data_IF_326746396291
#
_entry.id   IF_326746396291
#
_cell.length_a   1.000
_cell.length_b   1.000
_cell.length_c   1.000
_cell.angle_alpha   90.00
_cell.angle_beta   90.00
_cell.angle_gamma   90.00
#
_symmetry.space_group_name_H-M   'P 1'
#
loop_
_entity.id
_entity.type
_entity.pdbx_description
1 polymer ?
#
# COMPACT_ATOMS: atom_id res chain seq x y z
N UNK A 1 -46.60 5.85 -7.88
CA UNK A 1 -45.45 5.18 -8.11
C UNK A 1 -46.66 4.11 -8.12
N UNK A 2 -46.57 2.60 -8.81
CA UNK A 2 -47.05 1.60 -8.95
C UNK A 2 -46.15 -0.11 -9.01
N UNK A 3 -46.50 -0.52 -7.66
CA UNK A 3 -45.68 -1.73 -7.73
C UNK A 3 -45.22 -1.69 -6.00
N UNK A 4 -44.47 -2.76 -5.92
CA UNK A 4 -43.92 -3.39 -3.93
C UNK A 4 -42.74 -1.95 -4.48
N UNK A 5 -42.92 -1.87 -2.91
CA UNK A 5 -41.67 -1.13 -2.27
C UNK A 5 -40.34 -1.69 -3.04
N UNK A 6 -39.34 -0.76 -3.13
CA UNK A 6 -38.01 -0.48 -3.06
C UNK A 6 -37.20 0.29 -2.34
N UNK A 7 -36.11 -0.28 -1.61
CA UNK A 7 -35.89 1.14 -0.84
C UNK A 7 -34.32 0.69 -0.54
N UNK A 8 -33.24 1.26 0.31
CA UNK A 8 -31.96 0.91 0.90
C UNK A 8 -32.57 1.54 2.55
N UNK A 9 -31.56 0.76 3.08
CA UNK A 9 -31.57 0.75 4.40
C UNK A 9 -30.12 1.67 4.99
N UNK A 10 -30.50 2.59 5.20
CA UNK A 10 -29.91 4.08 6.21
C UNK A 10 -29.51 3.31 7.42
N UNK A 11 -29.55 3.26 8.25
CA UNK A 11 -29.08 2.51 9.59
C UNK A 11 -30.00 1.19 10.46
N UNK A 12 -29.21 0.72 10.76
CA UNK A 12 -29.52 -0.77 11.63
C UNK A 12 -29.50 -0.11 13.22
N UNK A 13 -30.66 0.16 13.56
CA UNK A 13 -30.10 0.51 15.33
C UNK A 13 -31.61 -0.19 16.06
N UNK A 14 -31.00 -0.44 17.22
CA UNK A 14 -31.85 -1.18 18.60
C UNK A 14 -32.45 -0.05 19.34
N UNK A 15 -34.02 -0.31 19.16
CA UNK A 15 -34.65 0.78 20.03
C UNK A 15 -35.36 0.00 21.39
N UNK A 16 -35.62 0.46 22.41
CA UNK A 16 -36.04 0.12 23.50
C UNK A 16 -37.54 -0.10 23.14
N UNK A 17 -37.90 -1.80 23.54
CA UNK A 17 -38.84 -1.88 23.50
C UNK A 17 -39.50 -2.73 21.95
N UNK A 18 -38.94 -2.05 20.85
CA UNK A 18 -39.21 -2.82 19.64
C UNK A 18 -37.65 -3.36 19.34
N UNK A 19 -36.60 -3.52 20.21
CA UNK A 19 -35.92 -4.53 19.85
C UNK A 19 -34.92 -3.98 18.45
N UNK A 20 -34.48 -4.98 17.25
CA UNK A 20 -33.59 -4.12 16.29
C UNK A 20 -34.90 -3.87 15.28
N UNK A 21 -34.41 -2.06 14.45
CA UNK A 21 -35.11 -1.62 13.71
C UNK A 21 -34.05 -1.11 12.30
N UNK A 22 -35.01 -0.93 11.34
CA UNK A 22 -34.05 -0.53 10.37
C UNK A 22 -34.79 1.06 9.96
N UNK A 23 -33.85 2.04 9.92
CA UNK A 23 -34.05 3.06 9.10
C UNK A 23 -33.54 3.29 7.52
N UNK A 24 -35.06 3.15 6.80
CA UNK A 24 -34.83 2.97 5.36
C UNK A 24 -35.73 3.89 4.82
N UNK A 25 -35.00 4.57 3.42
CA UNK A 25 -35.75 4.99 2.50
C UNK A 25 -36.20 4.51 1.23
N UNK A 26 -37.47 4.80 0.89
CA UNK A 26 -38.37 4.27 -0.21
C UNK A 26 -38.22 4.57 -1.13
N UNK A 27 -37.98 4.57 -2.37
CA UNK A 27 -37.28 5.93 -3.98
C UNK A 27 -38.77 5.19 -4.47
N UNK A 28 -39.03 3.88 -4.75
CA UNK A 28 -39.76 3.23 -5.51
C UNK A 28 -40.78 2.45 -5.06
N UNK A 29 -42.35 2.52 -5.49
CA UNK A 29 -43.51 1.88 -5.11
C UNK A 29 -44.21 2.27 -3.77
N UNK A 30 -45.01 1.03 -2.80
CA UNK A 30 -45.26 1.33 -2.09
C UNK A 30 -45.30 0.43 -0.78
N UNK A 31 -45.18 0.56 0.93
CA UNK A 31 -44.24 -0.68 1.52
C UNK A 31 -45.98 -0.13 2.11
N UNK A 32 -46.37 -2.02 2.89
CA UNK A 32 -47.33 -1.69 3.87
C UNK A 32 -47.15 -2.61 4.44
N UNK A 33 -47.87 -2.48 5.85
CA UNK A 33 -48.18 -3.10 7.12
C UNK A 33 -48.25 -4.83 6.45
N UNK A 34 -47.79 -5.67 7.20
CA UNK A 34 -47.52 -7.68 6.73
C UNK A 34 -46.82 -7.63 5.76
N UNK A 35 -46.54 -6.40 4.77
CA UNK A 35 -45.22 -7.06 3.54
C UNK A 35 -44.04 -7.93 4.11
N UNK A 36 -43.95 -9.00 3.17
CA UNK A 36 -43.20 -9.45 2.84
C UNK A 36 -41.84 -9.22 2.50
N UNK A 37 -41.13 -8.71 3.29
CA UNK A 37 -39.72 -8.00 2.93
C UNK A 37 -38.74 -9.05 2.79
N UNK A 38 -37.60 -8.47 1.64
CA UNK A 38 -36.14 -9.01 1.22
C UNK A 38 -35.11 -7.79 1.88
N UNK A 39 -34.35 -8.49 2.70
CA UNK A 39 -32.99 -7.34 2.80
C UNK A 39 -31.81 -7.70 2.89
N UNK A 40 -30.78 -6.97 2.55
CA UNK A 40 -29.45 -7.65 2.63
C UNK A 40 -28.75 -7.49 3.93
N UNK A 41 -28.29 -9.05 3.88
CA UNK A 41 -28.17 -9.15 5.47
C UNK A 41 -26.79 -9.88 5.43
N UNK A 42 -25.52 -9.86 6.19
CA UNK A 42 -24.10 -10.12 6.34
C UNK A 42 -23.25 -11.38 5.71
N UNK A 43 -24.57 -12.28 5.63
CA UNK A 43 -24.19 -13.68 5.33
C UNK A 43 -25.40 -14.36 4.31
N UNK A 44 -26.45 -14.32 4.69
CA UNK A 44 -27.62 -14.36 3.52
C UNK A 44 -28.37 -13.31 3.72
N UNK A 45 -29.32 -13.14 2.53
CA UNK A 45 -31.13 -12.24 2.66
C UNK A 45 -31.79 -12.63 3.69
N UNK A 46 -32.36 -11.68 4.05
CA UNK A 46 -33.13 -11.90 5.34
C UNK A 46 -34.28 -11.76 5.07
N UNK A 47 -35.08 -12.63 5.00
CA UNK A 47 -36.61 -12.76 4.78
C UNK A 47 -37.71 -12.87 5.69
N UNK A 48 -38.19 -11.16 5.89
CA UNK A 48 -39.14 -11.32 7.36
C UNK A 48 -40.66 -10.59 6.69
N UNK A 49 -41.74 -10.51 7.43
CA UNK A 49 -42.65 -9.54 7.73
C UNK A 49 -42.46 -8.32 7.99
N UNK A 50 -43.20 -7.56 8.25
CA UNK A 50 -42.84 -5.94 8.44
C UNK A 50 -44.33 -6.05 9.67
N UNK A 51 -43.43 -5.84 11.12
CA UNK A 51 -45.20 -5.82 12.09
C UNK A 51 -45.55 -4.34 12.30
N UNK A 52 -44.59 -3.35 11.86
CA UNK A 52 -45.03 -1.80 12.16
C UNK A 52 -43.94 -1.26 10.41
N UNK A 53 -44.65 -0.34 10.38
CA UNK A 53 -44.17 1.13 10.12
C UNK A 53 -44.19 2.13 10.36
N UNK A 54 -43.18 2.67 11.40
CA UNK A 54 -43.09 3.68 11.83
C UNK A 54 -42.72 5.20 10.98
N UNK A 55 -43.50 6.54 11.11
CA UNK A 55 -42.93 7.68 10.55
C UNK A 55 -42.97 8.34 11.89
N UNK A 56 -41.84 9.88 11.37
CA UNK A 56 -41.57 10.67 12.57
C UNK A 56 -43.05 11.02 12.58
N UNK A 57 -43.25 11.83 13.71
CA UNK A 57 -44.19 12.74 13.78
C UNK A 57 -43.85 13.95 13.29
N UNK A 58 -44.51 14.54 12.57
CA UNK A 58 -44.17 16.18 12.28
C UNK A 58 -44.16 16.81 13.53
N UNK A 59 -43.76 17.85 14.00
CA UNK A 59 -43.00 18.89 14.90
C UNK A 59 -44.20 18.80 16.24
N UNK A 60 -44.43 17.74 16.72
CA UNK A 60 -45.18 17.68 17.84
C UNK A 60 -44.25 18.23 19.30
N UNK A 61 -44.93 18.76 20.11
CA UNK A 61 -44.27 19.06 21.34
C UNK A 61 -42.99 18.73 22.26
N UNK A 62 -42.00 19.08 22.27
CA UNK A 62 -40.93 18.89 23.49
C UNK A 62 -41.40 17.86 24.60
N UNK A 63 -42.17 18.24 24.93
CA UNK A 63 -42.59 17.89 26.33
C UNK A 63 -42.98 15.97 26.48
N UNK A 64 -42.92 15.17 25.73
CA UNK A 64 -42.47 14.04 25.97
C UNK A 64 -41.92 13.09 24.97
N UNK A 65 -40.25 12.96 25.14
CA UNK A 65 -39.21 12.10 24.32
C UNK A 65 -39.74 10.62 23.87
N UNK A 66 -40.63 10.13 24.72
CA UNK A 66 -41.38 8.32 24.16
C UNK A 66 -42.06 8.22 22.81
N UNK A 67 -42.91 9.54 22.23
CA UNK A 67 -43.59 9.37 21.45
C UNK A 67 -43.30 9.74 20.32
N UNK A 68 -42.27 9.47 19.46
CA UNK A 68 -41.59 10.04 18.90
C UNK A 68 -42.03 9.78 17.05
N UNK A 69 -42.78 8.77 17.09
CA UNK A 69 -43.09 7.94 16.06
C UNK A 69 -44.55 7.64 16.21
N UNK A 70 -45.07 7.74 14.85
CA UNK A 70 -46.93 7.72 14.22
C UNK A 70 -46.76 6.13 13.63
N UNK A 71 -47.68 5.41 14.00
CA UNK A 71 -47.61 3.84 13.05
C UNK A 71 -48.58 4.15 11.68
N UNK A 72 -48.08 3.89 10.74
CA UNK A 72 -48.48 3.67 9.63
C UNK A 72 -48.90 2.15 8.61
N UNK A 73 -49.81 2.76 8.14
CA UNK A 73 -50.27 1.06 7.64
C UNK A 73 -49.63 1.33 6.44
N UNK A 74 -49.56 1.98 5.60
CA UNK A 74 -49.14 2.01 4.18
C UNK A 74 -48.14 3.31 4.26
N UNK A 75 -47.27 3.22 3.30
CA UNK A 75 -46.33 4.44 2.33
C UNK A 75 -46.24 4.32 1.42
N UNK A 76 -45.74 6.11 0.70
CA UNK A 76 -45.61 5.41 -0.75
C UNK A 76 -44.15 6.58 -1.20
N UNK A 77 -43.82 5.77 -2.08
CA UNK A 77 -42.48 6.53 -2.70
C UNK A 77 -42.13 8.11 -2.53
N UNK A 78 -41.52 8.81 -2.68
CA UNK A 78 -40.64 8.92 -1.63
C UNK A 78 -40.84 9.48 -0.71
N UNK A 79 -40.10 8.27 0.67
CA UNK A 79 -40.29 8.24 1.86
C UNK A 79 -39.11 7.57 3.07
N UNK A 80 -38.66 8.27 3.77
CA UNK A 80 -38.01 8.13 4.80
C UNK A 80 -38.65 7.18 6.06
N UNK A 81 -38.55 6.17 6.35
CA UNK A 81 -39.47 5.38 7.55
C UNK A 81 -38.71 4.54 8.26
N UNK A 82 -38.86 4.52 9.85
CA UNK A 82 -38.40 2.89 10.20
C UNK A 82 -39.64 1.66 10.08
N UNK A 83 -38.61 0.47 9.80
CA UNK A 83 -39.40 -0.48 10.15
C UNK A 83 -39.09 -1.55 10.95
N UNK A 84 -39.81 -2.31 11.68
CA UNK A 84 -39.82 -3.17 12.73
C UNK A 84 -40.73 -4.32 12.15
N UNK A 85 -39.18 -5.36 12.08
CA UNK A 85 -39.73 -6.82 12.05
C UNK A 85 -38.53 -8.04 12.75
N UNK A 86 -38.43 -9.28 12.61
CA UNK A 86 -38.25 -9.88 13.48
C UNK A 86 -37.07 -10.49 12.73
N UNK A 87 -36.23 -10.83 13.20
CA UNK A 87 -34.84 -11.59 12.35
C UNK A 87 -34.04 -10.57 11.46
N UNK A 88 -33.73 -9.29 11.75
CA UNK A 88 -33.19 -8.27 11.40
C UNK A 88 -31.77 -8.80 11.75
N UNK A 89 -31.38 -9.47 12.63
CA UNK A 89 -30.03 -9.57 12.99
C UNK A 89 -28.59 -10.12 12.14
N UNK A 90 -27.75 -8.93 11.76
CA UNK A 90 -27.14 -9.08 10.47
C UNK A 90 -27.52 -8.27 9.36
N UNK A 91 -28.60 -7.56 9.28
CA UNK A 91 -29.48 -6.72 8.14
C UNK A 91 -27.46 -5.72 8.39
N UNK A 92 -27.14 -5.41 7.13
CA UNK A 92 -26.11 -4.60 6.46
C UNK A 92 -26.99 -2.94 6.40
N UNK A 93 -26.69 -2.16 6.87
CA UNK A 93 -26.51 -0.23 6.44
C UNK A 93 -26.02 -0.41 5.06
N UNK A 94 -26.55 0.66 4.54
CA UNK A 94 -26.51 0.50 2.51
C UNK A 94 -26.96 -0.56 2.09
N UNK A 95 -27.63 -1.69 2.19
CA UNK A 95 -28.53 -3.09 1.73
C UNK A 95 -29.61 -2.74 0.88
N UNK A 96 -29.81 -3.06 -0.16
CA UNK A 96 -30.97 -3.17 -0.57
C UNK A 96 -32.51 -3.54 -0.04
N UNK A 97 -33.31 -3.34 0.36
CA UNK A 97 -34.68 -4.01 0.72
C UNK A 97 -35.72 -3.79 -0.34
N UNK A 98 -36.16 -4.88 -0.76
CA UNK A 98 -37.24 -5.24 -1.64
C UNK A 98 -38.42 -5.64 -0.75
N UNK A 99 -39.76 -5.23 -1.06
CA UNK A 99 -40.93 -6.13 -0.89
C UNK A 99 -41.73 -6.94 -2.04
N UNK A 100 -41.77 -8.07 -1.49
CA UNK A 100 -42.35 -9.05 -2.49
C UNK A 100 -43.87 -8.95 -2.82
N UNK A 101 -44.12 -8.57 -3.84
CA UNK A 101 -45.75 -8.68 -4.37
C UNK A 101 -46.22 -9.78 -3.74
N UNK A 102 -47.29 -9.91 -3.58
CA UNK A 102 -48.42 -11.13 -3.32
C UNK A 102 -48.57 -11.75 -4.54
N UNK A 103 -48.17 -13.31 -4.08
CA UNK A 103 -48.04 -14.47 -4.97
C UNK A 103 -46.56 -14.52 -5.88
N UNK A 104 -45.53 -13.93 -5.55
CA UNK A 104 -44.42 -13.83 -5.95
C UNK A 104 -43.29 -14.65 -5.08
N UNK A 105 -42.56 -15.31 -5.79
CA UNK A 105 -41.32 -16.35 -5.02
C UNK A 105 -40.69 -15.11 -4.06
N UNK A 106 -40.77 -15.15 -3.00
CA UNK A 106 -39.40 -14.53 -2.29
C UNK A 106 -37.99 -14.77 -2.59
N UNK A 107 -38.03 -15.80 -2.84
CA UNK A 107 -36.54 -16.69 -3.31
C UNK A 107 -35.88 -15.65 -4.92
N UNK A 108 -36.43 -15.10 -5.20
CA UNK A 108 -36.18 -14.72 -6.53
C UNK A 108 -35.54 -12.80 -6.10
N UNK A 109 -36.36 -12.11 -5.24
CA UNK A 109 -36.22 -10.92 -4.76
C UNK A 109 -34.65 -11.36 -4.02
N UNK A 110 -34.61 -12.54 -3.15
CA UNK A 110 -33.27 -13.25 -2.36
C UNK A 110 -32.31 -13.25 -3.40
N UNK A 111 -32.38 -13.71 -4.54
CA UNK A 111 -30.70 -13.87 -5.39
C UNK A 111 -30.89 -12.27 -6.32
N UNK A 112 -31.76 -11.29 -6.21
CA UNK A 112 -31.59 -10.35 -6.68
C UNK A 112 -30.13 -9.28 -5.47
N UNK A 113 -30.74 -9.17 -4.14
CA UNK A 113 -30.12 -8.71 -3.14
C UNK A 113 -28.45 -9.26 -3.29
N UNK A 114 -29.01 -10.59 -3.23
CA UNK A 114 -27.31 -11.20 -2.97
C UNK A 114 -26.58 -10.74 -3.87
N UNK A 115 -27.01 -10.63 -5.58
CA UNK A 115 -26.12 -10.18 -6.35
C UNK A 115 -25.63 -8.76 -6.42
N UNK A 116 -26.55 -7.74 -5.89
CA UNK A 116 -26.47 -6.59 -5.52
C UNK A 116 -25.01 -6.53 -4.58
N UNK A 117 -25.61 -7.15 -3.79
CA UNK A 117 -24.37 -6.84 -2.28
C UNK A 117 -23.39 -7.43 -2.74
N UNK A 118 -22.80 -8.22 -3.83
CA UNK A 118 -21.69 -9.04 -4.51
C UNK A 118 -21.12 -8.44 -5.67
N UNK A 119 -21.84 -7.36 -5.99
CA UNK A 119 -21.01 -6.40 -6.58
C UNK A 119 -20.36 -5.37 -5.91
N UNK A 120 -20.69 -5.02 -4.72
CA UNK A 120 -20.10 -4.21 -3.74
C UNK A 120 -18.91 -4.86 -2.82
N UNK A 121 -18.96 -6.07 -2.37
CA UNK A 121 -18.00 -6.67 -1.81
C UNK A 121 -16.60 -7.19 -3.16
N UNK A 122 -15.90 -7.41 -2.58
CA UNK A 122 -14.94 -7.47 -3.76
C UNK A 122 -14.00 -9.00 -2.60
N UNK A 123 -13.68 -9.88 -3.27
CA UNK A 123 -12.90 -11.05 -3.02
C UNK A 123 -12.22 -11.62 -4.59
N UNK A 124 -10.89 -11.28 -4.74
CA UNK A 124 -10.40 -11.52 -5.89
C UNK A 124 -9.02 -12.28 -5.28
N UNK A 125 -8.23 -12.88 -6.32
CA UNK A 125 -6.97 -13.03 -6.07
C UNK A 125 -6.25 -12.36 -6.62
N UNK A 126 -6.05 -11.45 -6.79
CA UNK A 126 -5.03 -10.52 -6.79
C UNK A 126 -4.55 -9.66 -5.92
N UNK A 127 -2.71 -9.32 -6.41
CA UNK A 127 -1.68 -8.50 -5.37
C UNK A 127 -2.74 -7.36 -4.71
N UNK A 128 -3.03 -7.21 -3.83
CA UNK A 128 -4.22 -5.87 -3.27
C UNK A 128 -4.39 -6.13 -1.78
N UNK A 129 -4.89 -4.75 -1.79
CA UNK A 129 -5.05 -4.47 0.16
C UNK A 129 -6.58 -5.07 0.53
N UNK A 130 -6.86 -5.20 1.88
CA UNK A 130 -7.76 -6.03 2.40
C UNK A 130 -8.53 -4.50 2.86
N UNK A 131 -9.42 -4.25 2.75
CA UNK A 131 -10.77 -3.14 2.77
C UNK A 131 -11.39 -3.88 3.87
N UNK A 132 -12.01 -3.21 5.25
CA UNK A 132 -12.87 -3.80 6.02
C UNK A 132 -13.84 -2.20 6.60
N UNK A 133 -14.91 -2.26 6.54
CA UNK A 133 -15.77 -1.06 6.36
C UNK A 133 -17.09 -1.29 7.23
N UNK A 134 -17.70 -0.33 7.85
CA UNK A 134 -19.08 -0.51 8.99
C UNK A 134 -20.21 -1.00 7.82
N UNK A 135 -20.03 0.01 6.75
CA UNK A 135 -21.57 -0.09 5.77
C UNK A 135 -21.38 -0.13 4.44
N UNK A 136 -21.92 -0.82 3.59
CA UNK A 136 -21.59 -1.12 2.36
C UNK A 136 -21.86 0.34 1.21
N UNK A 137 -21.95 1.21 1.83
CA UNK A 137 -21.45 2.55 1.35
C UNK A 137 -20.31 3.00 1.31
N UNK A 138 -20.06 3.03 2.82
CA UNK A 138 -18.35 3.46 2.73
C UNK A 138 -17.73 2.67 2.28
N UNK A 139 -17.70 1.21 2.08
CA UNK A 139 -16.76 0.33 1.47
C UNK A 139 -17.18 0.34 -0.11
N UNK A 140 -17.93 1.01 -0.61
CA UNK A 140 -18.18 1.41 -2.07
C UNK A 140 -17.19 2.42 -2.52
N UNK A 141 -17.36 3.88 -1.59
CA UNK A 141 -16.35 5.20 -1.54
C UNK A 141 -15.56 5.02 -1.94
N UNK A 142 -14.42 3.73 -0.45
CA UNK A 142 -13.09 3.71 -0.71
C UNK A 142 -12.91 3.03 -1.39
N UNK A 143 -13.55 1.83 -2.26
CA UNK A 143 -12.70 0.91 -3.33
C UNK A 143 -12.72 1.77 -4.51
N UNK A 144 -13.86 2.71 -4.88
CA UNK A 144 -13.96 3.77 -6.02
C UNK A 144 -12.57 4.37 -5.50
N UNK A 145 -12.35 5.44 -4.86
CA UNK A 145 -10.86 6.26 -4.37
C UNK A 145 -9.87 5.24 -4.65
N UNK A 146 -9.52 4.41 -4.04
CA UNK A 146 -8.28 3.08 -4.09
C UNK A 146 -8.35 3.39 -5.24
N UNK A 147 -9.07 2.97 -6.60
CA UNK A 147 -9.61 2.35 -7.86
C UNK A 147 -8.83 3.38 -8.96
N UNK A 148 -9.09 5.00 -8.12
CA UNK A 148 -9.17 5.80 -9.10
C UNK A 148 -7.13 6.47 -8.41
N UNK A 149 -6.39 5.88 -7.39
CA UNK A 149 -5.59 6.21 -7.48
C UNK A 149 -4.81 4.71 -7.72
N UNK A 150 -5.07 3.90 -8.49
CA UNK A 150 -4.83 2.63 -8.97
C UNK A 150 -3.82 1.74 -8.21
N UNK A 151 -4.90 1.74 -6.83
CA UNK A 151 -4.63 1.06 -5.41
C UNK A 151 -5.27 -0.67 -6.08
N UNK A 152 -4.94 -1.87 -6.08
CA UNK A 152 -6.01 -2.73 -5.98
C UNK A 152 -6.66 -3.55 -4.95
N UNK A 153 -7.66 -3.67 -5.01
CA UNK A 153 -8.29 -4.36 -3.39
C UNK A 153 -8.65 -5.60 -3.76
N UNK A 154 -7.94 -6.58 -2.75
CA UNK A 154 -7.94 -7.89 -2.72
C UNK A 154 -9.43 -8.30 -2.22
N UNK A 155 -9.78 -8.12 -1.12
CA UNK A 155 -10.86 -8.54 -0.26
C UNK A 155 -11.18 -6.77 0.46
N UNK A 156 -12.58 -6.58 0.10
CA UNK A 156 -13.30 -6.06 0.90
C UNK A 156 -14.67 -6.06 1.05
N UNK A 157 -15.16 -5.74 2.18
CA UNK A 157 -16.23 -6.67 3.02
C UNK A 157 -16.66 -5.72 4.12
N UNK A 158 -17.41 -6.14 4.79
CA UNK A 158 -18.15 -5.59 5.69
C UNK A 158 -18.26 -6.12 7.04
N UNK A 159 -17.78 -5.08 8.38
CA UNK A 159 -17.44 -5.64 9.70
C UNK A 159 -16.06 -5.57 10.33
N UNK A 160 -15.83 -6.72 11.44
CA UNK A 160 -14.67 -6.02 12.19
C UNK A 160 -13.59 -6.75 11.03
N UNK A 161 -12.22 -6.04 11.53
CA UNK A 161 -10.98 -6.75 10.92
C UNK A 161 -10.74 -7.87 12.01
N UNK A 162 -11.07 -9.26 11.93
CA UNK A 162 -10.39 -10.78 12.25
C UNK A 162 -8.71 -11.04 11.69
N UNK A 163 -8.79 -12.34 12.60
CA UNK A 163 -7.63 -12.90 11.69
C UNK A 163 -6.88 -13.32 10.86
N UNK A 164 -8.27 -13.95 10.25
CA UNK A 164 -8.31 -14.07 8.88
C UNK A 164 -7.51 -12.76 7.61
N UNK A 165 -8.42 -11.78 8.10
CA UNK A 165 -8.18 -10.81 6.92
C UNK A 165 -6.86 -9.86 7.19
N UNK A 166 -5.91 -10.29 8.64
CA UNK A 166 -4.49 -10.22 8.80
C UNK A 166 -3.59 -11.75 8.22
N UNK A 167 -4.20 -12.68 7.89
CA UNK A 167 -3.53 -13.89 7.41
C UNK A 167 -3.36 -13.35 5.76
N UNK A 168 -4.62 -13.11 5.07
CA UNK A 168 -4.69 -12.44 3.50
C UNK A 168 -3.62 -11.39 2.96
N UNK A 169 -3.49 -10.74 4.09
CA UNK A 169 -2.69 -9.06 3.61
C UNK A 169 -1.14 -10.07 4.00
N UNK A 170 -1.04 -11.15 5.07
CA UNK A 170 0.38 -11.40 5.20
C UNK A 170 0.61 -12.31 3.80
N UNK A 171 -0.51 -12.87 3.09
CA UNK A 171 -0.18 -13.50 1.94
C UNK A 171 0.31 -12.71 0.59
N UNK A 172 -0.18 -11.30 0.49
CA UNK A 172 0.31 -10.12 -0.08
C UNK A 172 1.61 -9.66 0.06
N UNK A 173 1.62 -9.70 1.26
CA UNK A 173 3.04 -9.01 1.38
C UNK A 173 4.42 -9.99 1.40
N UNK A 174 4.01 -11.04 1.45
CA UNK A 174 4.97 -11.60 0.91
C UNK A 174 5.52 -11.75 -0.63
N UNK A 175 4.39 -11.60 -1.19
CA UNK A 175 4.63 -11.23 -2.98
C UNK A 175 4.96 -9.88 -2.87
N UNK A 176 4.11 -8.89 -2.84
CA UNK A 176 4.45 -7.28 -3.11
C UNK A 176 3.96 -6.54 -1.66
N UNK A 177 5.37 -6.35 -0.98
CA UNK A 177 5.34 -5.98 0.38
C UNK A 177 4.63 -4.63 0.69
N UNK A 178 4.20 -3.59 -0.48
CA UNK A 178 3.68 -2.30 -0.42
C UNK A 178 2.09 -2.72 -0.63
N UNK A 179 1.59 -3.82 -0.86
CA UNK A 179 0.02 -3.87 -0.86
C UNK A 179 -0.16 -5.08 0.55
N UNK A 180 0.07 -5.33 0.84
CA UNK A 180 0.33 -6.68 2.23
C UNK A 180 -0.28 -5.58 3.74
N UNK A 181 -1.52 -4.84 3.08
CA UNK A 181 -1.81 -3.94 4.49
C UNK A 181 -3.60 -4.21 4.49
N UNK A 182 -3.66 -3.31 5.83
CA UNK A 182 -5.25 -3.48 5.64
C UNK A 182 -5.78 -1.79 5.82
N UNK A 183 -6.85 -1.84 5.48
CA UNK A 183 -7.62 -0.17 5.85
C UNK A 183 -9.02 -1.03 6.51
N UNK A 184 -9.15 -0.42 7.69
CA UNK A 184 -10.45 -0.61 8.81
C UNK A 184 -10.63 0.84 8.63
N UNK A 185 -11.98 0.87 8.39
CA UNK A 185 -12.62 1.99 8.28
C UNK A 185 -13.94 2.54 9.22
N UNK A 186 -14.20 2.72 10.16
CA UNK A 186 -15.09 2.98 11.41
C UNK A 186 -15.33 1.60 11.96
N UNK A 187 -14.62 0.65 12.10
CA UNK A 187 -14.64 -1.07 12.77
C UNK A 187 -13.25 -0.88 13.46
N UNK A 188 -13.95 -2.33 14.47
CA UNK A 188 -13.03 -2.71 15.58
C UNK A 188 -12.07 -3.69 14.70
N UNK A 189 -10.35 -3.83 15.64
CA UNK A 189 -9.85 -4.74 15.83
C UNK A 189 -9.65 -6.18 16.21
N UNK A 190 -9.92 -6.95 16.29
CA UNK A 190 -10.42 -7.94 16.53
C UNK A 190 -9.08 -8.44 17.62
N UNK A 191 -9.24 -8.52 19.24
CA UNK A 191 -7.93 -8.65 19.38
C UNK A 191 -7.05 -9.84 19.29
N UNK A 192 -7.45 -11.07 18.55
CA UNK A 192 -7.00 -12.01 17.62
C UNK A 192 -5.98 -11.70 16.57
N UNK A 193 -6.97 -10.34 16.27
CA UNK A 193 -6.59 -10.09 14.76
C UNK A 193 -5.05 -8.89 15.03
N UNK A 194 -5.64 -8.03 16.01
CA UNK A 194 -4.06 -7.25 16.30
C UNK A 194 -2.74 -7.97 16.45
N UNK A 195 -3.16 -9.26 17.52
CA UNK A 195 -1.86 -10.20 17.83
C UNK A 195 -1.20 -10.40 16.51
N UNK A 196 -2.12 -11.13 15.75
CA UNK A 196 -1.46 -11.58 14.86
C UNK A 196 -0.79 -10.81 13.65
N UNK A 197 -1.14 -9.31 13.33
CA UNK A 197 -0.50 -8.23 12.84
C UNK A 197 0.67 -7.93 13.54
N UNK A 198 0.86 -7.89 14.77
CA UNK A 198 2.18 -7.68 15.08
C UNK A 198 2.95 -8.25 14.52
N UNK A 199 2.73 -9.91 14.81
CA UNK A 199 3.74 -11.01 14.64
C UNK A 199 4.04 -10.67 13.46
N UNK A 200 3.20 -10.69 12.58
CA UNK A 200 3.53 -10.74 10.79
C UNK A 200 3.52 -9.50 10.79
N UNK A 201 4.17 -8.39 10.79
CA UNK A 201 4.40 -6.65 10.89
C UNK A 201 3.63 -6.55 9.78
N UNK A 202 2.48 -6.81 9.77
CA UNK A 202 1.27 -5.70 8.80
C UNK A 202 0.47 -5.01 9.22
N UNK A 203 0.51 -3.54 8.66
CA UNK A 203 0.54 -2.68 8.77
C UNK A 203 -1.03 -2.13 8.90
N UNK A 204 -1.99 -1.95 9.70
CA UNK A 204 -3.30 -2.11 9.65
C UNK A 204 -3.56 0.08 10.02
N UNK A 205 -4.16 0.64 9.19
CA UNK A 205 -4.85 1.55 9.05
C UNK A 205 -6.04 1.33 9.69
N UNK A 206 -6.34 2.17 11.24
CA UNK A 206 -7.51 2.59 11.42
C UNK A 206 -7.76 3.86 11.35
N UNK A 207 -9.48 4.58 10.51
CA UNK A 207 -10.08 5.54 10.66
C UNK A 207 -11.41 5.34 10.77
N UNK A 208 -11.89 7.31 10.90
CA UNK A 208 -13.30 7.15 10.86
C UNK A 208 -13.69 8.03 10.04
N UNK A 209 -12.92 8.70 9.49
CA UNK A 209 -13.12 9.73 8.19
C UNK A 209 -12.35 8.85 6.97
N UNK A 210 -12.86 9.24 5.94
CA UNK A 210 -12.29 8.60 4.81
C UNK A 210 -10.93 9.16 4.20
N UNK A 211 -10.84 10.77 4.22
CA UNK A 211 -10.02 10.78 3.52
C UNK A 211 -8.86 11.17 4.26
N UNK A 212 -8.86 10.87 5.69
CA UNK A 212 -7.62 10.43 6.56
C UNK A 212 -7.10 9.34 6.33
N UNK A 213 -8.00 7.88 6.40
CA UNK A 213 -7.33 6.68 5.85
C UNK A 213 -6.64 6.68 4.43
N UNK A 214 -7.48 7.36 3.37
CA UNK A 214 -6.57 7.14 2.55
C UNK A 214 -5.56 8.21 2.61
N UNK A 215 -5.26 9.24 2.57
CA UNK A 215 -4.11 10.10 2.98
C UNK A 215 -2.93 9.53 3.84
N UNK A 216 -3.19 8.95 5.02
CA UNK A 216 -2.41 8.14 5.92
C UNK A 216 -1.92 7.20 5.13
N UNK A 217 -2.29 6.27 4.19
CA UNK A 217 -2.51 5.34 3.27
C UNK A 217 -1.15 5.44 2.01
N UNK A 218 -2.28 6.19 1.39
CA UNK A 218 -1.08 7.23 0.69
C UNK A 218 0.00 7.75 0.86
N UNK A 219 0.46 8.29 1.75
CA UNK A 219 1.69 8.48 2.60
C UNK A 219 2.38 7.69 3.19
N UNK A 220 2.12 6.38 3.50
CA UNK A 220 3.04 5.38 4.07
C UNK A 220 3.39 5.19 2.64
N UNK A 221 2.59 3.99 1.59
CA UNK A 221 2.84 3.83 0.51
C UNK A 221 3.66 4.42 -0.13
N UNK A 222 3.95 6.09 -0.32
CA UNK A 222 5.08 6.43 -0.70
C UNK A 222 6.23 6.68 -0.10
N UNK A 223 6.49 6.57 0.61
CA UNK A 223 7.50 7.02 1.75
C UNK A 223 8.07 5.03 1.89
N UNK A 224 7.44 4.01 1.85
CA UNK A 224 7.77 2.76 1.59
C UNK A 224 8.29 2.48 0.06
N UNK A 225 7.47 3.52 -0.65
CA UNK A 225 8.46 3.14 -2.56
C UNK A 225 9.72 4.37 -2.13
N UNK A 226 9.58 5.28 -2.10
CA UNK A 226 11.25 6.09 -1.78
C UNK A 226 12.33 5.29 -0.86
N UNK A 227 11.46 4.39 0.07
CA UNK A 227 12.75 3.91 1.10
C UNK A 227 13.67 2.83 -0.02
N UNK A 228 12.37 2.56 -0.60
CA UNK A 228 12.94 0.81 -1.34
C UNK A 228 13.83 1.41 -2.51
N UNK A 229 13.50 2.34 -3.29
CA UNK A 229 14.77 3.02 -4.01
C UNK A 229 15.81 3.25 -3.59
N UNK A 230 15.81 4.11 -2.32
CA UNK A 230 17.23 4.43 -1.93
C UNK A 230 17.99 3.30 -1.12
N UNK A 231 17.21 2.02 -0.75
CA UNK A 231 17.74 0.69 -0.28
C UNK A 231 18.44 0.39 -1.89
N UNK A 232 17.36 0.15 -2.88
CA UNK A 232 18.25 -0.14 -4.01
C UNK A 232 19.25 0.80 -4.29
N UNK A 233 19.46 2.18 -4.72
CA UNK A 233 19.92 2.85 -4.96
C UNK A 233 21.12 2.68 -4.20
N UNK A 234 21.73 2.87 -2.79
CA UNK A 234 23.07 2.14 -1.36
C UNK A 234 23.68 0.94 -2.63
N UNK A 235 22.50 -0.03 -3.10
CA UNK A 235 23.66 -1.06 -3.06
C UNK A 235 24.24 -0.96 -4.71
N UNK A 236 23.68 -0.18 -5.84
CA UNK A 236 24.44 0.04 -6.10
C UNK A 236 26.29 0.83 -6.41
N UNK A 237 26.82 0.15 -6.99
CA UNK A 237 28.51 0.51 -7.38
C UNK A 237 28.65 1.77 -7.39
N UNK A 238 29.13 2.55 -6.63
CA UNK A 238 29.19 3.94 -7.03
C UNK A 238 30.21 4.48 -7.77
N UNK A 239 30.37 5.23 -8.98
CA UNK A 239 31.57 5.34 -9.97
C UNK A 239 32.24 6.14 -8.53
N UNK A 240 34.33 6.27 -9.27
CA UNK A 240 34.62 6.68 -8.27
C UNK A 240 35.99 6.74 -9.51
N UNK A 241 36.76 7.98 -9.17
CA UNK A 241 38.19 8.05 -10.01
C UNK A 241 38.94 8.41 -8.88
N UNK A 242 40.23 8.17 -9.37
CA UNK A 242 41.36 8.04 -7.99
C UNK A 242 42.52 8.19 -8.95
N UNK A 243 43.25 8.76 -8.64
CA UNK A 243 45.07 8.98 -8.42
C UNK A 243 46.53 8.25 -7.43
N UNK A 244 46.70 7.69 -8.20
CA UNK A 244 47.97 7.17 -7.24
C UNK A 244 49.08 8.37 -7.25
N UNK A 245 48.93 8.84 -5.87
CA UNK A 245 50.31 9.86 -5.12
C UNK A 245 51.36 9.31 -5.57
N UNK A 246 52.08 10.50 -5.91
CA UNK A 246 53.80 10.10 -6.33
C UNK A 246 54.52 9.83 -5.46
N UNK A 247 55.18 9.20 -4.95
CA UNK A 247 56.12 9.59 -3.28
C UNK A 247 54.96 8.45 -2.25
N UNK A 248 53.83 8.24 -2.15
CA UNK A 248 53.53 7.84 -1.77
C UNK A 248 52.75 6.27 -1.36
N UNK A 249 54.16 5.35 -1.34
CA UNK A 249 53.79 4.01 -1.33
C UNK A 249 54.38 3.53 -0.18
N UNK A 250 53.55 3.00 1.06
CA UNK A 250 54.12 2.46 1.77
C UNK A 250 54.66 1.04 1.82
N UNK A 251 54.09 0.54 1.01
CA UNK A 251 53.73 -1.09 0.75
C UNK A 251 53.57 -1.63 -0.37
N UNK A 252 54.92 -2.33 -1.65
CA UNK A 252 54.85 -2.48 -2.91
C UNK A 252 54.00 -3.56 -2.90
N UNK A 253 53.39 -4.72 -1.97
CA UNK A 253 52.68 -6.27 -2.50
C UNK A 253 52.33 -6.56 -1.07
N UNK A 254 51.31 -7.15 -1.38
CA UNK A 254 50.80 -8.38 -0.23
C UNK A 254 50.54 -8.01 1.44
N UNK A 255 49.87 -6.99 1.58
CA UNK A 255 48.89 -6.14 0.88
C UNK A 255 49.76 -4.72 0.02
N UNK A 256 49.29 -4.16 -1.22
CA UNK A 256 50.06 -3.31 -1.60
C UNK A 256 49.29 -1.78 -0.90
N UNK A 257 50.13 -0.96 -0.23
CA UNK A 257 49.40 0.21 0.30
C UNK A 257 50.42 1.34 -0.11
N UNK A 258 49.24 1.82 -0.71
CA UNK A 258 49.91 3.28 -1.64
C UNK A 258 48.55 4.65 -1.26
N UNK A 259 49.15 5.50 -1.12
CA UNK A 259 48.32 6.82 -1.10
C UNK A 259 47.39 6.85 -2.12
N UNK A 260 46.23 7.72 -2.37
CA UNK A 260 45.49 7.96 -3.41
C UNK A 260 44.64 9.35 -2.93
N UNK A 261 44.84 10.31 -4.22
CA UNK A 261 43.66 11.09 -4.27
C UNK A 261 42.40 10.69 -5.03
N UNK A 262 41.18 10.80 -4.25
CA UNK A 262 39.74 10.71 -5.02
C UNK A 262 39.87 11.91 -5.99
N UNK A 263 39.58 12.38 -7.07
CA UNK A 263 39.77 13.24 -8.03
C UNK A 263 38.33 12.88 -8.62
N UNK A 264 37.10 12.29 -8.77
CA UNK A 264 36.10 12.66 -8.53
C UNK A 264 35.20 11.18 -7.62
N UNK A 265 33.54 11.18 -7.68
CA UNK A 265 32.84 9.95 -6.99
C UNK A 265 33.32 9.95 -5.65
N UNK A 266 33.29 8.63 -5.28
CA UNK A 266 33.35 7.83 -3.96
C UNK A 266 34.20 6.48 -4.00
N UNK A 267 35.19 5.64 -2.94
CA UNK A 267 36.04 5.12 -2.82
C UNK A 267 35.05 4.54 -1.57
N UNK A 268 34.94 3.20 -1.25
CA UNK A 268 34.82 2.00 -0.38
C UNK A 268 35.17 0.68 -0.63
N UNK A 269 35.41 0.26 0.77
CA UNK A 269 36.30 -1.07 0.86
C UNK A 269 35.14 -1.42 0.24
N UNK A 270 35.84 -3.10 -0.62
CA UNK A 270 34.80 -4.31 -1.46
C UNK A 270 34.97 -3.28 -3.19
N UNK A 271 35.10 -2.20 -3.12
CA UNK A 271 35.05 -1.79 -4.47
C UNK A 271 36.55 -2.43 -5.41
N UNK A 272 36.22 -3.21 -6.33
CA UNK A 272 37.26 -3.40 -7.37
C UNK A 272 37.53 -1.76 -8.37
N UNK A 273 38.54 -2.35 -8.70
CA UNK A 273 39.15 -1.02 -9.37
C UNK A 273 40.13 -1.71 -11.03
N UNK A 274 39.79 -0.83 -11.95
CA UNK A 274 40.61 -1.02 -13.60
C UNK A 274 40.99 0.52 -13.29
N UNK A 275 42.03 0.08 -14.22
CA UNK A 275 43.24 1.05 -14.50
C UNK A 275 42.39 2.56 -15.67
N UNK A 276 42.57 3.57 -16.03
CA UNK A 276 41.62 4.36 -16.94
C UNK A 276 42.24 3.94 -18.26
N UNK A 277 43.82 3.69 -18.09
CA UNK A 277 44.44 3.88 -19.72
C UNK A 277 44.04 2.55 -20.29
N UNK A 278 44.21 1.11 -19.94
CA UNK A 278 44.35 -0.07 -20.44
C UNK A 278 42.93 -0.79 -20.10
N UNK A 279 42.01 -0.02 -18.51
CA UNK A 279 41.29 -0.86 -18.05
C UNK A 279 41.51 -2.33 -17.65
N UNK A 280 42.73 -2.46 -17.24
CA UNK A 280 43.22 -3.96 -16.67
C UNK A 280 42.98 -3.91 -15.08
N UNK A 281 42.30 -4.97 -14.81
CA UNK A 281 41.30 -5.08 -13.59
C UNK A 281 42.33 -5.41 -12.46
N UNK A 282 42.51 -4.46 -11.59
CA UNK A 282 43.78 -4.22 -10.78
C UNK A 282 43.65 -4.72 -9.11
N UNK A 283 42.24 -5.15 -9.09
CA UNK A 283 42.18 -5.82 -8.08
C UNK A 283 40.79 -4.82 -7.10
N UNK A 284 40.20 -5.55 -5.86
CA UNK A 284 39.87 -5.16 -4.81
C UNK A 284 40.28 -4.64 -3.62
N UNK A 285 39.48 -3.27 -3.12
CA UNK A 285 40.58 -2.60 -2.43
C UNK A 285 39.68 -3.13 -0.40
N UNK A 286 40.67 -3.93 -0.09
CA UNK A 286 40.80 -4.29 1.23
C UNK A 286 40.11 -3.34 2.22
N UNK A 287 41.02 -2.48 2.40
CA UNK A 287 40.87 -1.11 3.51
C UNK A 287 40.90 0.48 3.30
N UNK A 288 40.34 1.25 3.60
CA UNK A 288 40.65 2.89 3.27
C UNK A 288 40.78 3.27 4.30
N UNK A 289 42.25 4.17 4.94
CA UNK A 289 42.65 4.74 5.89
C UNK A 289 42.71 6.49 5.39
N UNK A 290 42.51 6.87 6.60
CA UNK A 290 42.71 8.17 6.98
C UNK A 290 43.26 8.56 8.18
N UNK A 291 44.21 9.39 7.81
CA UNK A 291 45.49 9.23 9.12
C UNK A 291 45.58 8.31 9.69
N UNK A 292 45.23 6.78 9.98
CA UNK A 292 45.84 6.12 10.50
C UNK A 292 44.26 5.55 10.64
N UNK A 293 43.33 6.27 10.48
CA UNK A 293 42.14 5.50 11.19
C UNK A 293 41.21 4.83 9.86
N UNK A 294 40.61 3.47 9.92
CA UNK A 294 39.86 3.28 9.20
C UNK A 294 38.82 3.70 9.13
N UNK A 295 38.44 4.33 7.00
CA UNK A 295 36.90 4.74 7.09
C UNK A 295 36.31 4.00 6.34
N UNK A 296 35.05 4.50 6.48
CA UNK A 296 34.15 3.24 5.05
C UNK A 296 33.82 3.81 4.00
N UNK A 297 33.86 5.19 3.97
CA UNK A 297 33.88 5.80 2.00
C UNK A 297 34.89 7.13 2.29
N UNK A 298 35.23 7.15 1.03
CA UNK A 298 36.06 8.38 0.48
C UNK A 298 36.04 9.06 -0.03
N UNK A 299 35.93 10.45 -0.34
CA UNK A 299 35.18 11.35 -1.47
C UNK A 299 35.78 12.10 -2.04
N UNK A 300 35.52 12.70 -3.07
CA UNK A 300 35.91 14.32 -4.25
C UNK A 300 36.94 15.08 -3.28
N UNK A 301 38.50 14.93 -3.42
CA UNK A 301 39.11 15.87 -2.52
C UNK A 301 39.78 14.91 -1.24
N UNK A 302 39.51 13.98 -1.01
CA UNK A 302 40.18 13.07 0.11
C UNK A 302 41.38 12.72 -0.79
N UNK A 303 42.74 12.61 0.23
CA UNK A 303 43.87 11.63 0.26
C UNK A 303 43.79 10.82 1.52
N UNK A 304 43.81 9.56 0.80
CA UNK A 304 43.48 8.59 1.74
C UNK A 304 44.39 7.11 1.59
N UNK A 305 45.22 6.47 2.72
CA UNK A 305 45.83 4.94 2.15
C UNK A 305 44.83 4.15 1.80
N UNK A 306 45.10 3.08 0.49
CA UNK A 306 44.26 2.19 0.19
C UNK A 306 45.36 0.98 0.16
N UNK A 307 44.42 -0.26 0.66
CA UNK A 307 45.34 -1.58 0.97
C UNK A 307 44.46 -2.29 -0.15
N UNK A 308 45.31 -3.47 -1.00
CA UNK A 308 45.06 -4.28 -1.91
C UNK A 308 45.81 -5.09 -1.97
N UNK A 309 45.16 -6.36 -2.31
CA UNK A 309 46.06 -7.73 -1.95
C UNK A 309 46.73 -8.24 -3.36
N UNK A 310 45.99 -7.83 -4.33
CA UNK A 310 46.31 -8.34 -5.79
C UNK A 310 47.15 -7.40 -6.16
N UNK A 311 47.14 -6.13 -6.56
CA UNK A 311 48.22 -5.36 -7.36
C UNK A 311 49.85 -5.17 -6.14
N UNK A 312 50.62 -5.20 -7.42
CA UNK A 312 52.19 -4.59 -7.26
C UNK A 312 52.61 -3.73 -7.41
N UNK A 313 52.74 -2.53 -6.77
CA UNK A 313 53.38 -1.23 -7.09
C UNK A 313 54.29 -1.18 -7.95
N UNK A 314 54.77 -1.07 -9.25
CA UNK A 314 55.74 -1.07 -10.02
C UNK A 314 55.68 -1.73 -11.05
N UNK A 315 54.42 -2.68 -10.96
CA UNK A 315 54.41 -3.96 -12.40
C UNK A 315 52.64 -3.98 -12.59
N UNK A 316 51.87 -3.89 -11.91
CA UNK A 316 50.65 -3.49 -12.04
C UNK A 316 50.06 -2.32 -11.92
N UNK A 317 50.61 -1.77 -11.09
CA UNK A 317 50.33 0.04 -11.24
C UNK A 317 51.03 0.54 -10.47
N UNK A 318 51.33 2.19 -11.14
CA UNK A 318 52.33 2.88 -11.28
C UNK A 318 51.91 3.91 -10.42
N UNK A 319 52.92 4.87 -9.89
CA UNK A 319 52.80 6.07 -9.46
C UNK A 319 52.18 7.44 -10.39
N UNK A 320 51.18 8.29 -10.32
CA UNK A 320 50.32 8.81 -10.95
C UNK A 320 49.51 8.60 -12.30
N UNK A 321 49.06 7.01 -11.85
CA UNK A 321 48.31 6.44 -12.75
C UNK A 321 46.67 6.50 -11.89
N UNK A 322 45.55 6.30 -12.98
CA UNK A 322 44.32 7.13 -12.43
C UNK A 322 43.52 5.76 -12.48
N UNK A 323 42.73 5.13 -11.90
CA UNK A 323 42.04 4.04 -11.57
C UNK A 323 40.91 4.49 -10.88
N UNK A 324 39.73 3.90 -12.18
CA UNK A 324 38.28 3.92 -12.17
C UNK A 324 37.65 2.55 -10.80
N UNK A 325 36.49 2.98 -10.43
CA UNK A 325 35.66 2.02 -9.66
C UNK A 325 35.14 1.16 -10.89
N UNK A 326 35.50 -0.28 -10.46
CA UNK A 326 34.80 -1.10 -11.85
C UNK A 326 33.28 -1.04 -11.59
N UNK A 327 32.62 -0.82 -11.63
CA UNK A 327 31.23 -0.05 -11.81
C UNK A 327 30.58 -1.65 -12.68
N UNK A 328 29.79 -2.32 -12.54
CA UNK A 328 29.04 -3.45 -12.84
C UNK A 328 27.99 -2.49 -13.92
N UNK A 329 28.13 -3.53 -15.32
CA UNK A 329 26.96 -2.87 -16.21
C UNK A 329 25.70 -2.77 -15.69
N UNK A 330 25.04 -3.39 -15.21
CA UNK A 330 23.56 -3.33 -14.63
C UNK A 330 23.42 -1.97 -13.59
N UNK A 331 24.45 -1.96 -12.81
CA UNK A 331 24.67 -0.47 -12.11
C UNK A 331 24.77 0.74 -13.06
N UNK A 332 25.36 0.32 -13.55
CA UNK A 332 25.86 1.61 -14.75
C UNK A 332 24.84 1.97 -15.67
N UNK A 333 24.01 0.98 -15.95
CA UNK A 333 22.47 1.17 -16.59
C UNK A 333 21.64 1.97 -15.48
N UNK A 334 21.41 1.39 -14.49
CA UNK A 334 20.76 1.83 -13.60
C UNK A 334 20.98 3.39 -13.09
N UNK A 335 21.81 3.31 -13.23
CA UNK A 335 22.56 4.86 -12.54
C UNK A 335 22.66 5.85 -13.91
N UNK A 336 22.94 5.56 -14.95
CA UNK A 336 22.51 6.44 -16.19
C UNK A 336 20.84 6.83 -16.19
N UNK A 337 19.98 5.62 -16.38
CA UNK A 337 18.41 5.95 -16.73
C UNK A 337 17.96 6.48 -15.76
N UNK A 338 17.82 5.76 -14.07
CA UNK A 338 16.80 6.04 -13.04
C UNK A 338 17.49 6.68 -12.14
N UNK A 339 18.91 6.84 -11.47
CA UNK A 339 19.30 7.71 -10.61
C UNK A 339 20.81 8.77 -10.76
N UNK A 340 20.71 9.19 -12.00
CA UNK A 340 21.47 9.85 -12.72
C UNK A 340 21.04 11.64 -11.55
N UNK A 341 20.09 12.29 -11.35
CA UNK A 341 19.86 13.21 -10.85
C UNK A 341 20.26 12.87 -9.67
N UNK A 342 20.52 11.66 -8.72
CA UNK A 342 20.72 11.56 -7.19
C UNK A 342 22.11 11.36 -6.99
N UNK A 343 23.27 11.66 -8.39
CA UNK A 343 24.38 11.33 -8.07
C UNK A 343 24.71 12.99 -8.08
N UNK A 344 26.09 13.21 -7.37
CA UNK A 344 26.57 14.41 -7.28
C UNK A 344 27.25 14.56 -9.10
N UNK A 345 27.39 16.23 -9.24
CA UNK A 345 28.00 16.31 -10.43
C UNK A 345 29.70 15.75 -10.87
N UNK A 346 29.98 15.59 -9.58
CA UNK A 346 31.56 14.60 -10.00
C UNK A 346 31.32 13.29 -9.90
N UNK A 347 30.38 12.66 -9.24
CA UNK A 347 30.08 11.13 -9.84
C UNK A 347 29.59 11.17 -10.90
N UNK A 348 29.15 12.03 -11.97
CA UNK A 348 27.97 11.99 -12.83
C UNK A 348 29.14 12.25 -14.25
N UNK A 349 29.91 12.87 -14.15
CA UNK A 349 30.56 13.54 -14.87
C UNK A 349 32.17 11.94 -14.62
N UNK A 350 32.27 11.01 -13.77
CA UNK A 350 33.27 10.23 -13.51
C UNK A 350 32.32 8.85 -14.25
N UNK A 351 31.00 8.76 -14.23
CA UNK A 351 29.99 7.29 -14.87
C UNK A 351 30.43 7.98 -16.20
N UNK A 352 30.24 9.34 -16.81
CA UNK A 352 30.19 9.04 -18.42
C UNK A 352 31.43 8.87 -18.70
N UNK A 353 32.49 9.57 -18.26
CA UNK A 353 34.26 9.11 -18.61
C UNK A 353 34.08 7.55 -18.43
N UNK A 354 33.84 7.15 -17.64
CA UNK A 354 34.08 5.75 -17.47
C UNK A 354 33.35 4.68 -18.00
N UNK A 355 31.82 5.19 -18.78
CA UNK A 355 31.16 4.77 -19.98
C UNK A 355 31.44 4.62 -20.97
N UNK A 356 32.21 6.01 -21.27
CA UNK A 356 32.84 6.17 -22.54
C UNK A 356 33.98 5.31 -22.77
N UNK A 357 35.04 5.44 -21.57
CA UNK A 357 36.19 4.13 -21.60
C UNK A 357 36.15 2.71 -22.08
N UNK A 358 34.62 2.56 -21.18
CA UNK A 358 34.23 1.25 -21.37
C UNK A 358 33.42 0.82 -23.17
N UNK A 359 32.71 1.81 -23.32
CA UNK A 359 32.02 1.63 -24.90
C UNK A 359 32.60 1.62 -26.23
N UNK A 360 34.51 2.13 -26.15
CA UNK A 360 35.69 1.94 -26.87
C UNK A 360 35.92 0.46 -27.04
N UNK A 361 35.62 -0.26 -25.62
CA UNK A 361 35.89 -1.86 -25.82
C UNK A 361 34.57 -2.66 -26.02
N UNK A 362 33.67 -2.72 -25.42
CA UNK A 362 32.03 -3.14 -25.78
C UNK A 362 31.49 -2.60 -26.29
N UNK A 363 31.30 -2.45 -27.74
CA UNK A 363 30.39 -1.62 -28.65
C UNK A 363 28.42 -1.69 -28.09
N UNK A 364 27.79 -1.07 -27.29
CA UNK A 364 26.56 -0.92 -26.62
C UNK A 364 26.47 -1.31 -25.24
N UNK A 365 28.16 -1.16 -24.59
CA UNK A 365 27.90 -1.01 -22.74
C UNK A 365 27.04 -0.24 -21.96
N UNK A 366 26.33 -0.61 -21.66
CA UNK A 366 25.33 0.31 -20.34
C UNK A 366 24.32 1.05 -21.63
N UNK A 367 23.98 0.98 -22.76
CA UNK A 367 22.83 0.90 -23.73
C UNK A 367 21.39 0.94 -22.93
#
# INVERSE_FOLDING_TARGET
>A
TKGSAKGSVLEVKEEPGLGLTLNIIIYDGALQKDDLIVVGGKEKPIITHIRAILVPKPLDEIRDPRDRFSSVDCVFAAAGVKIVASGLEGALAGAPLYAVPPGEEPKRYAKLVTEEIKKIRISTDVEGIVLKADTLGSLEAIAEILKQNNVQVRIADVGDVSKRDVVEASVVKEHEPLYGVILAFNVKILPDAAEEAEIRNIQVFKEQIIYHLIDNYLKWLKSQREAKLEQEFEKLTKPGKILIMEGYVFRRAKPAIFGVEILGGQLKPKYSLIRAEDGADIGEVQQIQDKGKAISDAKQGMQVAVSMDKPIVGRHVFEKDILYVKVPEPDAKALLTTHLEKLTEGEQEVLKEYSEAMRKRTPFWAC
#
